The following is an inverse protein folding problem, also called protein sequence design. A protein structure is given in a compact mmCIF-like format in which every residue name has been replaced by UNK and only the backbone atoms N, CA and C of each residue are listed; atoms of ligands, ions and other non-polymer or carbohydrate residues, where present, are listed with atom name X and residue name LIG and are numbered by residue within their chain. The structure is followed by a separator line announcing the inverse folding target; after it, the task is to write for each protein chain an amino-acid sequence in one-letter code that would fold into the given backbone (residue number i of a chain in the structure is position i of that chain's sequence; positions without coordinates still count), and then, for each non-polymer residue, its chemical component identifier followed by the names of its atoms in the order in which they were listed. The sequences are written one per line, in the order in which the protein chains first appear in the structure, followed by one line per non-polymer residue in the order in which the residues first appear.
data_IF_033304729546
#
_entry.id   IF_033304729546
#
_cell.length_a   1.000
_cell.length_b   1.000
_cell.length_c   1.000
_cell.angle_alpha   90.00
_cell.angle_beta   90.00
_cell.angle_gamma   90.00
#
_symmetry.space_group_name_H-M   'P 1'
#
loop_
_entity.id
_entity.type
_entity.pdbx_description
1 polymer ?
#
# COMPACT_ATOMS: atom_id res chain seq x y z
N UNK A 1 31.90 -14.05 11.78
CA UNK A 1 30.35 -14.22 12.39
C UNK A 1 29.61 -12.85 11.57
N UNK A 2 28.40 -13.64 10.75
CA UNK A 2 27.42 -13.09 10.29
C UNK A 2 26.34 -12.58 11.31
N UNK A 3 26.44 -10.83 11.34
CA UNK A 3 25.55 -10.72 12.73
C UNK A 3 23.55 -10.95 12.44
N UNK A 4 23.15 -11.63 13.30
CA UNK A 4 21.88 -12.03 12.92
C UNK A 4 21.15 -10.43 12.56
N UNK A 5 20.09 -10.45 12.00
CA UNK A 5 19.56 -9.35 12.18
C UNK A 5 17.75 -9.44 12.68
N UNK A 6 17.11 -8.50 13.33
CA UNK A 6 16.34 -8.84 13.06
C UNK A 6 14.89 -7.90 12.33
N UNK A 7 13.57 -7.95 12.26
CA UNK A 7 12.73 -7.63 11.66
C UNK A 7 11.49 -8.24 12.30
N UNK A 8 10.10 -7.38 11.76
CA UNK A 8 8.95 -7.88 11.58
C UNK A 8 8.41 -7.53 10.43
N UNK A 9 6.81 -8.16 10.31
CA UNK A 9 6.00 -8.10 9.12
C UNK A 9 5.36 -6.50 9.15
N UNK A 10 5.65 -5.58 10.14
CA UNK A 10 4.76 -4.79 10.26
C UNK A 10 4.49 -4.37 11.41
N UNK A 11 3.90 -2.69 11.97
CA UNK A 11 3.51 -2.40 12.86
C UNK A 11 1.74 -1.72 13.08
N UNK A 12 1.28 -2.44 14.07
CA UNK A 12 -0.32 -1.76 13.92
C UNK A 12 -0.76 -0.11 13.96
N UNK A 13 -1.03 0.36 12.81
CA UNK A 13 -0.92 1.47 12.44
C UNK A 13 -2.18 2.15 12.85
N UNK A 14 -3.05 1.31 13.99
CA UNK A 14 -4.39 2.22 14.82
C UNK A 14 -3.78 2.82 15.90
N UNK A 15 -2.29 2.28 16.74
CA UNK A 15 -2.04 3.14 17.67
C UNK A 15 -2.56 2.89 19.21
N UNK A 16 -2.05 3.27 20.20
CA UNK A 16 -2.18 2.78 21.62
C UNK A 16 -3.20 2.99 21.63
N UNK A 17 -3.54 4.83 21.79
CA UNK A 17 -4.78 5.34 21.79
C UNK A 17 -5.60 6.08 20.63
N UNK A 18 -6.07 4.70 19.67
CA UNK A 18 -6.67 4.88 18.48
C UNK A 18 -6.37 6.16 17.78
N UNK A 19 -5.11 6.74 17.51
CA UNK A 19 -5.17 8.23 17.05
C UNK A 19 -5.23 8.04 15.47
N UNK A 20 -4.88 7.05 15.39
CA UNK A 20 -5.05 6.74 13.54
C UNK A 20 -6.70 7.26 13.14
N UNK A 21 -7.08 6.34 13.59
CA UNK A 21 -9.17 6.61 13.34
C UNK A 21 -9.37 8.00 13.70
N UNK A 22 -8.89 8.06 15.00
CA UNK A 22 -9.29 9.71 15.34
C UNK A 22 -9.04 11.07 14.34
N UNK A 23 -7.69 10.74 13.77
CA UNK A 23 -7.37 11.65 12.55
C UNK A 23 -7.98 11.64 11.09
N UNK A 24 -8.32 10.24 10.53
CA UNK A 24 -9.50 9.52 9.83
C UNK A 24 -10.73 10.42 9.84
N UNK A 25 -11.30 10.48 11.23
CA UNK A 25 -12.59 10.62 11.35
C UNK A 25 -12.87 11.90 11.90
N UNK A 26 -11.49 12.92 11.49
CA UNK A 26 -11.65 14.48 11.92
C UNK A 26 -11.57 14.82 10.31
N UNK A 27 -11.03 14.04 9.63
CA UNK A 27 -10.91 14.56 7.76
C UNK A 27 -12.16 14.07 7.53
N UNK A 28 -12.76 13.13 7.61
CA UNK A 28 -14.02 12.76 6.91
C UNK A 28 -14.90 13.67 7.44
N UNK A 29 -14.84 13.99 8.81
CA UNK A 29 -15.90 15.22 8.99
C UNK A 29 -15.73 16.49 8.98
N UNK A 30 -14.35 16.67 7.76
CA UNK A 30 -14.25 17.95 7.60
C UNK A 30 -13.90 19.00 8.55
N UNK A 31 -13.50 18.42 9.73
CA UNK A 31 -12.63 19.11 10.99
C UNK A 31 -11.62 19.91 10.63
N UNK A 32 -10.66 18.94 9.67
CA UNK A 32 -9.41 19.51 9.48
C UNK A 32 -9.53 19.06 7.92
N UNK A 33 -8.39 20.37 7.49
CA UNK A 33 -7.74 20.41 6.14
C UNK A 33 -7.04 18.60 5.17
N UNK A 34 -6.95 18.54 4.37
CA UNK A 34 -5.98 17.62 3.97
C UNK A 34 -4.08 17.85 4.42
N UNK A 35 -3.86 19.51 4.18
CA UNK A 35 -2.60 19.45 4.71
C UNK A 35 -1.97 18.72 6.03
N UNK A 36 -3.49 19.51 7.07
CA UNK A 36 -3.53 19.26 8.11
C UNK A 36 -3.55 17.37 8.68
N UNK A 37 -4.24 16.75 8.07
CA UNK A 37 -4.49 15.16 8.06
C UNK A 37 -3.35 14.74 7.68
N UNK A 38 -2.44 15.06 6.31
CA UNK A 38 -1.25 14.09 6.49
C UNK A 38 -0.16 14.63 7.35
N UNK A 39 0.25 15.87 7.60
CA UNK A 39 0.92 16.39 8.94
C UNK A 39 0.09 14.99 10.12
N UNK A 40 -0.59 15.08 10.46
CA UNK A 40 -1.07 14.26 11.53
C UNK A 40 -0.56 12.54 11.47
N UNK A 41 -0.87 12.14 10.01
CA UNK A 41 -0.90 11.00 9.92
C UNK A 41 0.85 10.80 9.76
N UNK A 42 1.48 11.97 9.30
CA UNK A 42 3.01 11.46 9.22
C UNK A 42 3.48 11.58 10.87
N UNK A 43 3.32 12.16 11.67
CA UNK A 43 3.68 12.19 12.97
C UNK A 43 3.03 11.01 13.45
N UNK A 44 2.26 10.31 13.24
CA UNK A 44 1.52 8.64 13.93
C UNK A 44 2.75 7.81 12.93
N UNK A 45 2.95 8.00 12.03
CA UNK A 45 4.02 7.21 11.13
C UNK A 45 5.16 7.20 11.47
N UNK A 46 5.80 8.18 11.86
CA UNK A 46 6.96 8.53 12.15
C UNK A 46 6.81 7.50 14.18
N UNK A 47 6.02 7.96 14.50
CA UNK A 47 6.24 7.91 15.83
C UNK A 47 6.69 6.03 16.09
N UNK A 48 5.92 5.64 14.96
CA UNK A 48 5.88 3.81 14.96
C UNK A 48 7.21 3.34 14.79
N UNK A 49 7.46 4.03 13.67
CA UNK A 49 8.68 4.16 13.22
C UNK A 49 10.05 3.60 14.04
N UNK A 50 9.79 5.18 14.76
CA UNK A 50 10.52 5.35 16.09
C UNK A 50 10.26 4.68 16.95
N UNK A 51 9.61 4.17 17.40
CA UNK A 51 9.23 3.22 18.57
C UNK A 51 9.82 1.83 18.06
N UNK A 52 9.79 1.40 16.95
CA UNK A 52 10.82 0.03 16.66
C UNK A 52 11.99 0.03 16.48
N UNK A 53 12.62 0.78 15.98
CA UNK A 53 13.90 1.48 16.38
C UNK A 53 14.64 1.18 17.82
N UNK A 54 13.87 1.86 18.68
CA UNK A 54 14.24 2.53 20.01
C UNK A 54 13.75 0.63 21.14
N UNK A 55 13.51 0.17 20.38
CA UNK A 55 13.29 -1.45 20.62
C UNK A 55 14.26 -2.34 20.20
N UNK A 56 15.10 -1.85 19.37
CA UNK A 56 16.18 -2.67 18.75
C UNK A 56 16.06 -3.83 17.09
N UNK A 57 15.06 -3.18 16.76
CA UNK A 57 14.60 -3.51 15.62
C UNK A 57 15.67 -3.23 14.57
N UNK A 58 16.61 -4.27 13.95
CA UNK A 58 17.64 -3.64 12.73
C UNK A 58 16.77 -3.25 11.46
N UNK A 59 16.15 -4.56 11.14
CA UNK A 59 15.16 -3.95 9.89
C UNK A 59 13.97 -3.38 10.45
N UNK A 60 13.65 -2.43 9.94
CA UNK A 60 11.85 -1.38 10.22
C UNK A 60 11.34 -1.54 8.96
N UNK A 61 9.92 -2.16 8.70
CA UNK A 61 9.25 -1.85 7.92
C UNK A 61 8.37 -0.79 7.60
N UNK A 62 8.91 -0.37 6.71
CA UNK A 62 8.70 0.99 5.95
C UNK A 62 7.61 1.46 4.95
N UNK A 63 6.51 1.53 5.34
CA UNK A 63 5.03 1.59 3.97
C UNK A 63 4.26 0.48 4.66
N UNK A 64 4.21 -0.02 5.48
CA UNK A 64 3.08 -1.03 6.06
C UNK A 64 1.66 0.03 6.56
N UNK A 65 1.96 1.25 6.89
CA UNK A 65 1.23 2.08 7.30
C UNK A 65 0.00 2.77 6.52
N UNK A 66 -1.28 2.05 6.47
CA UNK A 66 -1.85 2.49 5.11
C UNK A 66 -3.06 3.27 5.40
N UNK A 67 -3.32 4.49 5.05
CA UNK A 67 -4.64 5.38 4.99
C UNK A 67 -5.70 4.56 5.44
N UNK A 68 -6.38 3.78 4.73
CA UNK A 68 -6.97 2.76 4.36
C UNK A 68 -6.96 1.54 4.65
N UNK A 69 -6.71 1.06 3.92
CA UNK A 69 -5.58 -0.42 3.50
C UNK A 69 -4.56 -0.76 2.60
N UNK A 70 -3.71 -1.59 2.26
CA UNK A 70 -2.47 -1.41 1.75
C UNK A 70 -2.85 -2.35 0.00
N UNK A 71 -3.86 -2.95 0.44
CA UNK A 71 -4.34 -2.60 -1.06
C UNK A 71 -4.94 -1.79 -1.91
N UNK A 72 -5.26 -1.40 -1.18
CA UNK A 72 -5.92 0.19 -2.08
C UNK A 72 -4.80 1.01 -2.22
N UNK A 73 -4.50 1.05 -1.71
CA UNK A 73 -2.46 1.96 -1.61
C UNK A 73 -1.76 0.96 -2.50
N UNK A 74 -1.60 -0.10 -2.97
CA UNK A 74 -1.19 -0.53 -4.10
C UNK A 74 -1.76 -0.30 -5.89
N UNK A 75 -3.31 -0.34 -5.50
CA UNK A 75 -4.29 -0.34 -6.53
C UNK A 75 -4.00 1.73 -6.64
N UNK A 76 -3.86 2.34 -5.86
CA UNK A 76 -3.79 3.74 -6.66
C UNK A 76 -2.01 4.31 -6.68
N UNK A 77 -1.07 3.32 -6.33
CA UNK A 77 0.01 3.32 -6.86
C UNK A 77 0.48 3.24 -8.58
N UNK A 78 -0.44 2.56 -8.98
CA UNK A 78 -0.29 1.84 -10.04
C UNK A 78 -1.95 2.32 -11.33
N UNK A 79 -2.34 3.31 -10.22
CA UNK A 79 -3.14 4.39 -11.26
C UNK A 79 -4.71 3.42 -11.24
N UNK A 80 -4.71 2.59 -10.57
CA UNK A 80 -6.15 1.75 -10.81
C UNK A 80 -7.36 2.81 -9.19
N UNK A 81 -7.77 3.37 -10.40
CA UNK A 81 -9.03 4.20 -9.90
C UNK A 81 -10.52 3.38 -10.70
N UNK A 82 -11.34 3.05 -10.44
CA UNK A 82 -12.27 2.80 -11.04
C UNK A 82 -13.01 3.70 -11.78
N UNK A 83 -13.48 4.42 -13.28
CA UNK A 83 -13.83 4.77 -14.16
C UNK A 83 -15.10 5.77 -13.77
N UNK A 84 -16.25 5.56 -12.40
CA UNK A 84 -17.38 6.07 -12.33
C UNK A 84 -16.62 7.19 -11.14
N UNK A 85 -15.22 7.23 -10.58
CA UNK A 85 -14.78 7.98 -9.81
C UNK A 85 -13.78 9.44 -10.76
N UNK A 86 -14.14 9.56 -12.12
CA UNK A 86 -13.69 10.25 -12.89
C UNK A 86 -12.46 11.23 -12.85
N UNK A 87 -11.43 9.88 -12.47
CA UNK A 87 -9.90 10.29 -12.38
C UNK A 87 -9.28 10.30 -13.50
N UNK A 88 -8.34 11.64 -14.00
CA UNK A 88 -7.82 12.01 -15.44
C UNK A 88 -6.45 11.38 -15.16
N UNK A 89 -5.90 10.82 -14.40
CA UNK A 89 -4.68 10.31 -14.52
C UNK A 89 -3.54 11.10 -13.34
N UNK A 90 -2.38 10.29 -13.38
CA UNK A 90 -1.37 11.66 -12.57
C UNK A 90 -1.37 10.56 -10.70
N UNK A 91 -0.95 11.71 -10.17
CA UNK A 91 -1.37 10.94 -8.74
C UNK A 91 -3.04 10.95 -8.35
N UNK A 92 -3.00 10.34 -7.35
CA UNK A 92 -4.65 10.40 -7.10
C UNK A 92 -4.91 10.80 -5.97
N UNK A 93 -6.03 11.59 -6.10
CA UNK A 93 -6.26 12.65 -4.72
C UNK A 93 -6.97 11.81 -3.68
N UNK A 94 -6.62 12.50 -2.60
CA UNK A 94 -6.81 11.84 -1.48
C UNK A 94 -8.27 11.89 -1.27
N UNK A 95 -9.21 12.60 -2.04
CA UNK A 95 -10.53 12.23 -1.78
C UNK A 95 -10.88 10.99 -2.66
N UNK A 96 -10.42 11.16 -3.65
CA UNK A 96 -10.50 10.16 -4.75
C UNK A 96 -10.28 8.46 -3.94
N UNK A 97 -9.05 8.49 -3.05
CA UNK A 97 -8.51 7.24 -2.47
C UNK A 97 -9.99 7.07 -1.89
N UNK A 98 -10.26 7.87 -0.92
CA UNK A 98 -11.45 7.66 0.36
C UNK A 98 -12.81 6.87 -0.42
N UNK A 99 -12.41 8.06 -2.04
CA UNK A 99 -14.37 7.61 -1.97
C UNK A 99 -13.98 6.48 -3.17
N UNK A 100 -13.10 5.77 -2.95
CA UNK A 100 -12.92 4.25 -3.62
C UNK A 100 -13.44 3.33 -2.81
N UNK A 101 -12.92 3.84 -1.42
CA UNK A 101 -12.97 2.91 -0.25
C UNK A 101 -14.75 2.86 0.31
N UNK A 102 -15.27 4.37 0.34
CA UNK A 102 -16.69 4.60 0.77
C UNK A 102 -17.67 4.89 0.33
N UNK A 103 -17.67 5.34 -1.10
CA UNK A 103 -18.08 5.65 -1.64
C UNK A 103 -18.62 7.35 -1.88
N UNK A 104 -19.11 7.77 -2.77
CA UNK A 104 -19.75 8.97 -3.08
C UNK A 104 -21.56 8.89 -2.87
N UNK A 105 -22.39 10.79 -2.90
CA UNK A 105 -23.45 9.94 -3.49
C UNK A 105 -24.22 9.71 -4.59
N UNK A 106 -23.10 9.66 -5.62
CA UNK A 106 -23.49 9.30 -6.95
C UNK A 106 -22.40 8.34 -7.69
N UNK A 107 -21.65 7.71 -6.73
CA UNK A 107 -20.80 6.59 -7.34
C UNK A 107 -20.50 5.73 -6.00
N UNK A 108 -20.89 4.09 -6.09
CA UNK A 108 -20.71 3.16 -5.48
C UNK A 108 -19.45 3.23 -4.87
N UNK A 109 -19.24 2.62 -3.55
CA UNK A 109 -17.83 2.22 -3.33
C UNK A 109 -17.50 1.13 -4.09
N UNK A 110 -16.04 0.97 -3.88
CA UNK A 110 -15.39 -0.78 -4.13
C UNK A 110 -15.88 -1.91 -3.41
N UNK A 111 -15.71 -3.04 -3.79
CA UNK A 111 -16.33 -4.24 -2.75
C UNK A 111 -15.22 -4.15 -1.78
N UNK A 112 -15.65 -4.50 -0.55
CA UNK A 112 -14.46 -4.44 0.27
C UNK A 112 -14.93 -6.14 0.84
N UNK A 113 -13.88 -7.01 1.18
CA UNK A 113 -13.93 -8.32 1.21
C UNK A 113 -12.50 -8.43 2.44
N UNK A 114 -12.66 -10.11 2.87
CA UNK A 114 -11.58 -10.37 3.54
C UNK A 114 -10.35 -10.92 3.69
N UNK A 115 -9.60 -9.85 4.03
CA UNK A 115 -7.89 -10.24 3.86
C UNK A 115 -7.78 -12.51 4.08
N UNK A 116 -7.54 -12.70 2.94
CA UNK A 116 -7.72 -14.47 3.44
C UNK A 116 -8.95 -14.94 4.28
N UNK A 117 -8.20 -15.89 5.14
CA UNK A 117 -9.25 -16.00 6.47
C UNK A 117 -9.13 -15.45 7.62
N UNK A 118 -9.03 -14.18 7.61
CA UNK A 118 -8.65 -13.04 8.57
C UNK A 118 -10.07 -12.57 9.39
N UNK A 119 -10.03 -11.59 9.80
CA UNK A 119 -11.21 -10.60 10.46
C UNK A 119 -10.41 -8.73 9.59
N UNK A 120 -9.44 -8.94 8.99
CA UNK A 120 -9.10 -7.99 8.14
C UNK A 120 -9.87 -7.98 7.00
N UNK A 121 -10.14 -6.29 6.33
CA UNK A 121 -10.48 -6.34 4.98
C UNK A 121 -9.96 -5.62 4.41
N UNK A 122 -10.01 -5.77 2.80
CA UNK A 122 -9.33 -5.08 2.18
C UNK A 122 -10.35 -4.25 0.82
N UNK A 123 -10.24 -3.31 0.22
CA UNK A 123 -10.70 -2.82 -0.63
C UNK A 123 -10.63 -3.31 -2.12
N UNK A 124 -11.18 -4.06 -2.99
CA UNK A 124 -11.20 -5.20 -4.07
C UNK A 124 -11.03 -4.29 -5.43
N UNK A 125 -9.14 -4.46 -5.74
CA UNK A 125 -8.95 -3.20 -6.95
C UNK A 125 -9.85 -3.70 -7.98
N UNK A 126 -10.00 -3.00 -9.08
CA UNK A 126 -11.01 -3.05 -10.00
C UNK A 126 -10.30 -2.40 -11.30
N UNK A 127 -9.71 -3.28 -12.63
CA UNK A 127 -9.00 -3.19 -13.36
C UNK A 127 -9.59 -3.08 -14.47
N UNK A 128 -11.32 -3.06 -14.75
CA UNK A 128 -11.76 -3.06 -16.18
C UNK A 128 -11.75 -1.41 -16.77
N UNK A 129 -11.14 -2.09 -18.16
CA UNK A 129 -10.96 -0.65 -18.56
C UNK A 129 -9.90 -0.40 -18.68
N UNK A 130 -8.82 0.22 -17.99
CA UNK A 130 -7.65 0.78 -17.22
C UNK A 130 -5.96 0.28 -17.53
N UNK A 131 -5.58 0.60 -17.81
CA UNK A 131 -3.91 0.32 -18.51
C UNK A 131 -3.56 0.69 -17.17
N UNK A 132 -2.93 -0.32 -16.60
CA UNK A 132 -1.84 0.43 -15.18
C UNK A 132 -0.74 0.60 -15.38
N UNK A 133 -0.71 2.24 -14.78
CA UNK A 133 0.71 2.70 -14.85
C UNK A 133 0.73 3.20 -13.22
N UNK A 134 2.48 3.30 -13.06
CA UNK A 134 3.46 3.60 -11.69
C UNK A 134 3.26 5.26 -11.78
N UNK A 135 1.99 5.55 -11.00
CA UNK A 135 1.89 7.19 -10.83
C UNK A 135 2.67 8.06 -9.74
N UNK A 136 2.91 7.13 -8.77
CA UNK A 136 3.83 7.56 -7.54
C UNK A 136 4.05 5.91 -6.39
N UNK A 137 5.65 6.48 -6.53
CA UNK A 137 6.30 5.48 -5.56
C UNK A 137 6.03 5.92 -4.31
N UNK A 138 5.37 4.83 -3.55
CA UNK A 138 5.06 5.40 -2.26
C UNK A 138 5.86 4.56 -1.19
N UNK A 139 6.19 3.37 -1.25
CA UNK A 139 7.30 2.90 -0.65
C UNK A 139 8.42 3.94 -0.82
N UNK A 140 8.99 4.43 -2.39
CA UNK A 140 9.64 5.08 -1.71
C UNK A 140 9.67 6.09 -1.89
N UNK A 141 8.95 6.99 -1.21
CA UNK A 141 8.23 8.39 -0.39
C UNK A 141 8.45 7.93 1.10
N UNK A 142 7.94 6.81 1.55
CA UNK A 142 8.36 6.36 2.98
C UNK A 142 9.35 6.14 3.68
N UNK A 143 10.30 5.37 2.90
CA UNK A 143 11.36 5.06 3.04
C UNK A 143 12.81 6.53 3.25
N UNK A 144 12.38 7.85 1.84
CA UNK A 144 13.05 8.91 2.11
C UNK A 144 12.35 9.93 3.67
N UNK A 145 11.16 9.59 4.01
CA UNK A 145 10.83 10.20 4.81
C UNK A 145 11.27 9.88 6.11
N UNK A 146 11.33 8.36 6.54
CA UNK A 146 12.07 8.05 7.01
C UNK A 146 13.50 8.08 7.63
N UNK A 147 14.24 8.11 6.71
CA UNK A 147 15.20 8.57 6.65
C UNK A 147 16.09 9.75 6.38
N UNK A 148 15.15 11.19 6.13
CA UNK A 148 15.07 11.83 6.09
C UNK A 148 14.83 12.89 8.34
N UNK A 149 13.70 12.43 8.08
CA UNK A 149 13.03 12.80 9.24
C UNK A 149 14.01 12.04 10.72
N UNK A 150 13.97 10.76 10.49
CA UNK A 150 15.15 9.99 11.43
C UNK A 150 16.22 9.54 11.63
N UNK A 151 16.82 9.71 9.88
CA UNK A 151 17.73 8.65 9.88
C UNK A 151 18.10 7.35 9.55
N UNK A 152 16.42 6.69 9.64
CA UNK A 152 16.10 5.50 9.76
C UNK A 152 16.11 4.96 8.40
N UNK A 153 17.34 3.97 7.69
CA UNK A 153 17.51 3.33 6.56
C UNK A 153 16.48 1.94 7.02
N UNK A 154 14.88 2.01 6.94
CA UNK A 154 14.55 0.56 6.83
C UNK A 154 14.28 -0.26 5.81
N UNK A 155 13.09 -1.65 5.68
CA UNK A 155 12.60 -1.97 4.58
C UNK A 155 11.47 -1.58 3.95
N UNK A 156 11.75 -0.90 3.19
CA UNK A 156 10.13 -1.01 1.89
C UNK A 156 9.32 -2.24 1.87
N UNK A 157 8.47 -2.35 2.33
CA UNK A 157 7.13 -3.23 2.07
C UNK A 157 6.51 -2.86 1.17
N UNK A 158 6.00 -3.96 0.51
CA UNK A 158 5.27 -3.71 -0.88
C UNK A 158 4.33 -5.65 -0.86
N UNK A 159 3.10 -5.14 -1.70
CA UNK A 159 2.55 -6.59 -1.71
C UNK A 159 3.26 -6.56 -3.29
N UNK A 160 3.21 -8.42 -3.58
CA UNK A 160 3.85 -8.58 -4.77
C UNK A 160 2.53 -8.27 -5.93
N UNK A 161 3.13 -8.66 -6.80
CA UNK A 161 2.30 -8.53 -7.96
C UNK A 161 1.01 -9.72 -8.48
N UNK A 162 1.65 -10.66 -8.04
CA UNK A 162 0.46 -12.01 -7.87
C UNK A 162 -0.68 -12.08 -7.14
N UNK A 163 0.18 -11.72 -6.02
CA UNK A 163 -1.26 -11.52 -4.60
C UNK A 163 -1.96 -10.58 -5.09
N UNK A 164 -1.48 -9.24 -5.67
CA UNK A 164 -2.11 -7.96 -6.10
C UNK A 164 -3.51 -8.37 -6.63
N UNK A 165 -3.23 -9.01 -7.71
CA UNK A 165 -3.67 -9.54 -9.24
C UNK A 165 -4.60 -10.16 -8.63
N UNK A 166 -4.89 -10.98 -8.03
CA UNK A 166 -5.53 -12.60 -7.77
C UNK A 166 -6.53 -11.88 -6.03
N UNK A 167 -6.07 -10.71 -5.89
CA UNK A 167 -7.03 -10.24 -5.09
C UNK A 167 -7.93 -9.31 -5.61
N UNK A 168 -7.59 -8.92 -6.94
CA UNK A 168 -8.11 -8.04 -8.04
C UNK A 168 -9.67 -8.38 -8.94
N UNK A 169 -10.37 -7.67 -9.01
CA UNK A 169 -10.95 -8.26 -10.57
C UNK A 169 -10.99 -7.27 -11.52
N UNK A 170 -12.27 -7.29 -12.67
CA UNK A 170 -12.19 -6.63 -13.81
C UNK A 170 -11.19 -6.92 -15.12
N UNK A 171 -10.65 -7.80 -14.45
CA UNK A 171 -9.28 -8.17 -16.12
C UNK A 171 -9.95 -8.84 -16.97
N UNK A 172 -9.87 -9.23 -18.46
CA UNK A 172 -10.62 -9.90 -19.01
C UNK A 172 -10.31 -10.90 -19.39
N UNK A 173 -8.71 -11.53 -19.04
CA UNK A 173 -8.24 -12.49 -19.34
C UNK A 173 -8.41 -14.20 -18.49
N UNK A 174 -9.84 -13.48 -17.44
CA UNK A 174 -10.29 -14.55 -16.25
C UNK A 174 -9.32 -15.30 -15.44
N UNK A 175 -7.68 -15.08 -15.79
CA UNK A 175 -7.09 -15.77 -14.58
C UNK A 175 -5.63 -14.65 -14.05
N UNK A 176 -5.85 -13.72 -14.93
CA UNK A 176 -5.56 -12.01 -14.50
C UNK A 176 -3.85 -12.82 -14.55
N UNK A 177 -3.42 -13.62 -15.65
CA UNK A 177 -1.94 -13.14 -16.51
C UNK A 177 -1.30 -12.35 -17.03
N UNK A 178 -2.53 -11.59 -18.06
CA UNK A 178 -2.31 -10.40 -18.72
C UNK A 178 -2.02 -8.97 -17.58
N UNK A 179 -2.85 -9.18 -16.82
CA UNK A 179 -2.60 -8.02 -16.46
C UNK A 179 -1.56 -8.40 -14.78
N UNK A 180 -0.64 -9.73 -14.47
CA UNK A 180 0.93 -9.65 -13.87
C UNK A 180 1.44 -9.35 -15.13
N UNK A 181 1.61 -9.33 -16.01
CA UNK A 181 2.70 -9.08 -17.29
C UNK A 181 2.37 -7.60 -17.46
N UNK A 182 2.07 -7.25 -17.23
CA UNK A 182 1.34 -5.89 -17.19
C UNK A 182 2.68 -4.93 -16.17
N UNK A 183 2.18 -5.54 -15.04
CA UNK A 183 2.18 -5.08 -13.66
C UNK A 183 3.86 -5.28 -13.42
N UNK A 184 4.74 -6.73 -13.82
CA UNK A 184 5.42 -7.31 -14.00
C UNK A 184 6.82 -5.94 -14.01
N UNK A 185 6.98 -4.97 -14.89
CA UNK A 185 7.79 -4.15 -15.51
C UNK A 185 8.02 -2.95 -14.79
N UNK A 186 6.50 -2.41 -13.97
CA UNK A 186 6.09 -1.28 -13.20
C UNK A 186 6.42 -1.73 -11.49
N UNK A 187 6.54 -3.29 -10.75
CA UNK A 187 7.29 -3.68 -10.45
C UNK A 187 9.01 -3.07 -10.15
N UNK A 188 9.38 -3.66 -11.35
CA UNK A 188 10.77 -3.30 -11.56
C UNK A 188 11.09 -2.33 -11.85
N UNK A 189 10.63 -1.28 -11.93
CA UNK A 189 10.43 0.28 -11.66
C UNK A 189 10.37 0.33 -10.55
N UNK A 190 9.55 0.26 -9.53
CA UNK A 190 9.33 0.55 -8.14
C UNK A 190 10.66 0.09 -7.81
N UNK A 191 10.81 -1.02 -7.71
CA UNK A 191 12.43 -1.62 -7.26
C UNK A 191 13.48 -1.12 -7.74
N UNK A 192 13.61 -0.52 -9.05
CA UNK A 192 15.21 0.12 -9.38
C UNK A 192 15.21 1.61 -8.61
N UNK A 193 13.99 2.44 -8.74
CA UNK A 193 13.90 3.72 -8.20
C UNK A 193 14.22 3.51 -6.41
N UNK A 194 14.06 2.59 -5.97
CA UNK A 194 14.40 2.48 -4.77
C UNK A 194 16.00 1.62 -4.57
N UNK A 195 16.10 0.87 -5.31
CA UNK A 195 18.04 0.62 -5.35
C UNK A 195 18.56 1.79 -5.59
N UNK A 196 18.43 2.63 -6.54
CA UNK A 196 18.71 4.35 -6.75
C UNK A 196 18.75 5.17 -5.64
N UNK A 197 17.62 5.28 -4.43
CA UNK A 197 17.60 5.52 -3.10
C UNK A 197 18.85 5.08 -2.18
N UNK A 198 19.80 4.10 -2.74
CA UNK A 198 20.15 3.66 -2.00
C UNK A 198 19.19 2.04 -0.61
N UNK A 199 18.63 1.81 -1.19
CA UNK A 199 17.52 0.78 0.08
C UNK A 199 18.15 -0.23 -0.44
N UNK A 200 18.87 -1.30 0.49
CA UNK A 200 19.83 -2.66 0.65
C UNK A 200 18.36 -3.59 0.56
N UNK A 201 16.80 -3.43 1.03
CA UNK A 201 15.96 -4.74 1.75
C UNK A 201 14.27 -3.80 0.99
N UNK A 202 13.80 -4.90 0.64
CA UNK A 202 12.96 -4.63 0.40
C UNK A 202 11.79 -5.97 0.77
N UNK A 203 10.78 -6.06 1.58
CA UNK A 203 10.17 -6.96 1.75
C UNK A 203 8.92 -6.94 1.05
N UNK A 204 9.11 -8.17 0.44
CA UNK A 204 7.76 -8.36 -0.76
C UNK A 204 6.78 -9.53 -0.44
N UNK A 205 5.59 -9.06 -0.23
CA UNK A 205 4.64 -10.03 0.58
C UNK A 205 3.78 -10.57 -0.57
N UNK A 206 3.86 -11.90 -0.50
CA UNK A 206 2.86 -12.73 -1.33
C UNK A 206 2.25 -13.82 -0.81
N UNK A 207 1.43 -13.58 0.41
CA UNK A 207 0.50 -14.52 0.69
C UNK A 207 -0.36 -15.10 -0.22
N UNK A 208 -0.67 -15.20 -1.51
CA UNK A 208 -1.18 -16.21 -1.94
C UNK A 208 -1.02 -16.98 -2.17
N UNK A 209 1.06 -17.08 -2.41
CA UNK A 209 1.38 -18.46 -2.40
C UNK A 209 1.33 -19.63 -1.05
N UNK A 210 0.52 -19.49 -0.50
CA UNK A 210 0.46 -20.24 0.67
C UNK A 210 -1.29 -20.95 0.29
N UNK A 211 -1.70 -20.42 -0.66
CA UNK A 211 -3.00 -20.93 -1.22
C UNK A 211 -2.83 -22.43 -2.41
N UNK A 212 -4.05 -23.05 -3.04
CA UNK A 212 -3.75 -23.79 -3.99
C UNK A 212 -3.87 -23.06 -5.28
N UNK A 213 -2.24 -22.90 -5.56
CA UNK A 213 -1.76 -22.44 -6.87
C UNK A 213 -1.54 -24.12 -7.81
N UNK A 214 -1.55 -23.58 -9.24
CA UNK A 214 -1.08 -24.11 -10.41
C UNK A 214 0.57 -23.90 -10.44
N UNK A 215 0.84 -25.31 -11.12
CA UNK A 215 2.38 -25.16 -11.58
C UNK A 215 2.42 -23.74 -12.24
N UNK A 216 1.90 -23.93 -13.62
CA UNK A 216 2.10 -22.33 -14.59
C UNK A 216 2.11 -21.22 -13.58
N UNK A 217 1.34 -21.11 -12.36
CA UNK A 217 0.92 -19.75 -12.08
C UNK A 217 2.54 -19.30 -10.84
N UNK A 218 3.31 -20.51 -10.82
CA UNK A 218 4.82 -20.20 -9.98
C UNK A 218 6.33 -20.08 -11.29
N UNK A 219 5.76 -20.70 -12.56
CA UNK A 219 6.83 -20.61 -13.38
C UNK A 219 6.57 -19.22 -14.04
#
# INVERSE_FOLDING_TARGET
MSKVMSSNLGYPRIGEDREWKKVLEKYWSNKVDEETFQKQMEVIRLAHVKKQRDQGVDLIPLGDFSLYDHVLDTAVMFGGVPERFDYQGGKVPLDTYFDIARGTKDSPASEMTKWFNTNYHYIVPEFSGSEPKLVENRPLAFYREAKEKLGIKGEPVIIGPFTFVKLSKGYDDGDGNALVEKLVPLYARVLKELQEEGVEWVQMDEPILCTSISRQEVE
#
